data_IF_476315912763
#
_entry.id   IF_476315912763
#
_cell.length_a   1.000
_cell.length_b   1.000
_cell.length_c   1.000
_cell.angle_alpha   90.00
_cell.angle_beta   90.00
_cell.angle_gamma   90.00
#
_symmetry.space_group_name_H-M   'P 1'
#
loop_
_entity.id
_entity.type
_entity.pdbx_description
1 polymer ?
#
# COMPACT_ATOMS: atom_id res chain seq x y z
N UNK A 1 15.86 -16.79 -9.79
CA UNK A 1 15.13 -16.74 -10.28
C UNK A 1 13.94 -15.77 -9.44
N UNK A 2 13.77 -14.64 -9.36
CA UNK A 2 12.93 -13.98 -8.40
C UNK A 2 12.34 -13.99 -9.64
N UNK A 3 10.92 -14.03 -9.62
CA UNK A 3 9.78 -13.70 -10.40
C UNK A 3 9.60 -12.27 -10.40
N UNK A 4 9.46 -11.62 -11.76
CA UNK A 4 9.24 -10.10 -11.75
C UNK A 4 8.27 -9.82 -11.06
N UNK A 5 7.96 -8.81 -10.60
CA UNK A 5 7.04 -8.02 -9.47
C UNK A 5 5.36 -7.95 -10.48
N UNK A 6 4.50 -8.62 -9.88
CA UNK A 6 3.49 -8.60 -10.52
C UNK A 6 2.19 -9.85 -9.96
N UNK A 7 1.01 -10.07 -10.89
CA UNK A 7 0.31 -10.82 -9.75
C UNK A 7 0.06 -12.12 -9.11
N UNK A 8 0.95 -12.27 -9.77
CA UNK A 8 1.33 -13.80 -9.26
C UNK A 8 2.12 -13.90 -8.03
N UNK A 9 3.03 -12.92 -7.09
CA UNK A 9 3.12 -12.41 -6.35
C UNK A 9 1.90 -11.43 -5.34
N UNK A 10 1.36 -10.63 -6.13
CA UNK A 10 0.06 -10.04 -5.19
C UNK A 10 -0.70 -10.85 -4.56
N UNK A 11 -1.27 -12.15 -4.47
CA UNK A 11 -1.89 -12.78 -3.96
C UNK A 11 -1.34 -13.18 -2.72
N UNK A 12 0.03 -13.99 -3.05
CA UNK A 12 0.23 -15.04 -1.60
C UNK A 12 0.91 -13.51 -0.60
N UNK A 13 1.21 -12.60 -1.52
CA UNK A 13 1.75 -11.86 -0.19
C UNK A 13 0.24 -11.04 0.61
N UNK A 14 -0.80 -10.23 -0.43
CA UNK A 14 -2.37 -10.59 0.64
C UNK A 14 -2.55 -11.65 1.70
N UNK A 15 -2.77 -12.73 1.17
CA UNK A 15 -2.42 -13.73 2.10
C UNK A 15 -1.52 -13.15 3.29
N UNK A 16 -0.26 -13.42 3.00
CA UNK A 16 0.44 -12.73 4.44
C UNK A 16 0.23 -11.58 5.12
N UNK A 17 -0.18 -10.79 4.52
CA UNK A 17 -1.39 -9.14 4.69
C UNK A 17 -2.39 -10.10 5.92
N UNK A 18 -3.04 -10.83 5.06
CA UNK A 18 -4.08 -10.98 5.69
C UNK A 18 -3.97 -12.06 7.45
N UNK A 19 -2.95 -12.68 7.62
CA UNK A 19 -2.36 -13.20 8.53
C UNK A 19 -1.79 -12.82 9.66
N UNK A 20 -0.85 -11.03 9.12
CA UNK A 20 -0.03 -10.54 10.35
C UNK A 20 -1.64 -9.77 10.19
N UNK A 21 -2.15 -9.36 9.82
CA UNK A 21 -3.28 -8.25 10.19
C UNK A 21 -3.99 -8.95 11.28
N UNK A 22 -4.74 -10.43 11.11
CA UNK A 22 -4.84 -10.91 12.26
C UNK A 22 -4.35 -11.01 13.59
N UNK A 23 -3.06 -11.26 13.38
CA UNK A 23 -1.48 -11.30 14.44
C UNK A 23 -2.20 -10.35 15.05
N UNK A 24 -1.96 -9.39 14.29
CA UNK A 24 -1.57 -7.91 15.32
C UNK A 24 -2.54 -7.14 15.72
N UNK A 25 -3.92 -7.41 15.30
CA UNK A 25 -5.27 -7.12 16.09
C UNK A 25 -5.02 -7.74 17.43
N UNK A 26 -4.85 -9.16 17.04
CA UNK A 26 -4.74 -10.74 18.15
C UNK A 26 -4.04 -9.76 19.76
N UNK A 27 -2.67 -9.46 19.22
CA UNK A 27 -1.69 -8.60 19.85
C UNK A 27 -2.15 -7.91 20.86
N UNK A 28 -2.86 -7.03 19.96
CA UNK A 28 -3.25 -5.69 20.55
C UNK A 28 -4.41 -5.94 21.95
N UNK A 29 -5.20 -6.69 21.43
CA UNK A 29 -6.19 -7.04 22.35
C UNK A 29 -6.23 -7.79 23.27
N UNK A 30 -5.05 -8.36 22.80
CA UNK A 30 -3.94 -9.29 24.30
C UNK A 30 -3.51 -8.62 25.52
N UNK A 31 -2.31 -7.48 24.55
CA UNK A 31 -1.93 -6.23 25.62
C UNK A 31 -3.23 -5.58 26.41
N UNK A 32 -4.00 -5.46 25.63
CA UNK A 32 -5.19 -4.51 26.30
C UNK A 32 -5.82 -5.24 27.27
N UNK A 33 -5.84 -6.86 27.38
CA UNK A 33 -6.73 -7.66 28.05
C UNK A 33 -8.31 -7.93 27.77
N UNK A 34 -8.82 -7.68 26.73
CA UNK A 34 -10.19 -7.36 26.13
C UNK A 34 -10.55 -9.01 26.04
N UNK A 35 -11.76 -8.84 25.95
CA UNK A 35 -12.81 -10.14 26.28
C UNK A 35 -14.33 -10.07 25.70
N UNK A 36 -14.10 -10.73 24.80
CA UNK A 36 -13.67 -11.48 23.63
C UNK A 36 -12.64 -11.04 23.35
N UNK A 37 -11.35 -11.91 23.42
CA UNK A 37 -9.89 -11.50 22.42
C UNK A 37 -10.08 -12.30 20.91
N UNK A 38 -11.38 -12.21 20.67
CA UNK A 38 -11.66 -12.54 18.93
C UNK A 38 -12.64 -11.91 18.53
N UNK A 39 -13.04 -10.02 18.19
CA UNK A 39 -13.76 -9.82 17.86
C UNK A 39 -14.31 -9.37 16.28
N UNK A 40 -15.09 -9.97 15.57
CA UNK A 40 -14.95 -9.88 14.02
C UNK A 40 -15.20 -8.35 13.41
N UNK A 41 -15.92 -7.53 14.41
CA UNK A 41 -16.19 -6.12 14.36
C UNK A 41 -14.77 -5.34 14.10
N UNK A 42 -14.20 -5.43 15.00
CA UNK A 42 -12.72 -5.08 14.40
C UNK A 42 -11.85 -5.44 13.56
N UNK A 43 -11.73 -7.16 13.23
CA UNK A 43 -11.03 -7.88 12.44
C UNK A 43 -11.28 -7.33 11.15
N UNK A 44 -12.95 -6.87 10.84
CA UNK A 44 -12.82 -6.42 9.57
C UNK A 44 -12.54 -5.19 8.84
N UNK A 45 -12.45 -4.12 10.20
CA UNK A 45 -11.58 -2.70 10.15
C UNK A 45 -10.28 -2.88 9.37
N UNK A 46 -9.60 -3.65 10.39
CA UNK A 46 -7.82 -3.70 10.15
C UNK A 46 -7.74 -4.75 8.92
N UNK A 47 -8.45 -5.54 9.08
CA UNK A 47 -7.52 -6.45 8.10
C UNK A 47 -7.59 -5.96 6.66
N UNK A 48 -8.46 -5.67 5.72
CA UNK A 48 -8.75 -4.90 5.00
C UNK A 48 -7.31 -4.15 4.23
N UNK A 49 -7.11 -3.22 5.47
CA UNK A 49 -6.05 -2.52 5.16
C UNK A 49 -3.95 -3.06 5.12
N UNK A 50 -4.06 -4.09 5.62
CA UNK A 50 -3.31 -4.94 5.81
C UNK A 50 -3.02 -5.91 4.50
N UNK A 51 -4.22 -6.27 4.07
CA UNK A 51 -4.25 -7.03 2.43
C UNK A 51 -4.23 -5.86 1.16
N UNK A 52 -5.05 -4.69 1.49
CA UNK A 52 -4.56 -4.21 0.79
C UNK A 52 -2.88 -3.75 0.48
N UNK A 53 -2.11 -3.07 2.04
CA UNK A 53 -0.81 -2.58 1.74
C UNK A 53 0.44 -3.90 1.16
N UNK A 54 -0.12 -5.00 1.78
CA UNK A 54 0.81 -6.48 1.17
C UNK A 54 0.33 -6.87 -0.16
N UNK A 55 -0.44 -6.70 -0.73
CA UNK A 55 -1.30 -6.96 -1.90
C UNK A 55 -0.38 -5.81 -2.77
N UNK A 56 -0.44 -4.22 -2.99
CA UNK A 56 0.46 -3.78 -3.42
C UNK A 56 1.66 -3.77 -3.27
N UNK A 57 2.31 -4.30 -2.21
CA UNK A 57 3.72 -4.65 -2.06
C UNK A 57 3.58 -5.64 -3.16
N UNK A 58 3.23 -6.59 -2.99
CA UNK A 58 3.50 -7.57 -3.85
C UNK A 58 3.31 -7.69 -5.82
N UNK A 59 2.82 -6.66 -6.00
CA UNK A 59 2.42 -6.14 -7.42
C UNK A 59 3.78 -5.23 -7.46
N UNK A 60 4.53 -4.98 -6.66
CA UNK A 60 5.80 -4.16 -6.57
C UNK A 60 5.28 -2.63 -6.81
N UNK A 61 4.35 -2.31 -6.01
CA UNK A 61 3.62 -1.01 -6.57
C UNK A 61 4.84 0.52 -5.46
N UNK A 62 5.77 -0.52 -5.24
CA UNK A 62 7.18 0.27 -4.51
C UNK A 62 8.24 0.29 -5.15
N UNK A 63 8.43 -1.07 -5.95
CA UNK A 63 9.50 -1.21 -6.69
C UNK A 63 9.65 0.03 -7.98
N UNK A 64 10.82 1.21 -8.01
CA UNK A 64 11.05 2.02 -8.68
C UNK A 64 10.94 1.97 -10.36
N UNK A 65 11.64 0.20 -10.26
CA UNK A 65 12.01 -0.15 -11.70
C UNK A 65 10.15 -0.39 -12.45
N UNK A 66 8.91 -0.49 -11.75
CA UNK A 66 7.67 -0.46 -12.57
C UNK A 66 7.60 1.27 -12.78
N UNK A 67 8.22 1.83 -12.62
CA UNK A 67 8.17 3.29 -13.10
C UNK A 67 8.68 3.73 -14.07
N UNK A 68 9.55 3.20 -14.65
CA UNK A 68 10.43 2.87 -16.08
C UNK A 68 9.90 1.94 -16.89
N UNK A 69 8.83 3.23 -17.48
CA UNK A 69 7.77 2.63 -18.24
C UNK A 69 9.33 2.32 -19.28
N UNK A 70 8.81 1.01 -20.04
CA UNK A 70 9.89 0.76 -21.26
C UNK A 70 9.23 1.94 -22.61
N UNK A 71 9.99 2.34 -22.20
CA UNK A 71 10.13 3.75 -23.35
C UNK A 71 10.00 3.22 -24.47
N UNK A 72 9.02 2.54 -25.53
CA UNK A 72 8.87 1.78 -26.56
C UNK A 72 9.74 2.80 -27.29
N UNK A 73 10.62 2.03 -27.76
CA UNK A 73 12.04 2.55 -28.80
C UNK A 73 11.38 3.87 -29.14
N UNK A 74 12.29 4.92 -28.43
CA UNK A 74 12.00 6.23 -29.21
C UNK A 74 12.62 6.91 -30.25
N UNK A 75 13.36 5.31 -30.74
CA UNK A 75 13.90 5.13 -32.52
C UNK A 75 12.84 4.76 -33.13
N UNK A 76 12.16 5.27 -33.28
CA UNK A 76 11.00 5.51 -34.67
C UNK A 76 11.82 6.15 -35.50
N UNK A 77 13.11 5.49 -35.82
CA UNK A 77 13.71 5.78 -37.14
C UNK A 77 14.66 4.62 -37.52
N UNK A 78 14.04 4.24 -38.45
CA UNK A 78 14.99 3.16 -39.49
C UNK A 78 15.58 1.54 -38.93
N UNK A 79 15.02 0.84 -39.76
CA UNK A 79 15.46 -0.44 -40.28
C UNK A 79 15.39 -1.91 -38.90
N UNK A 80 14.33 -2.25 -38.60
CA UNK A 80 14.70 -3.94 -38.28
C UNK A 80 13.29 -4.81 -38.80
N UNK A 81 13.18 -4.83 -40.48
CA UNK A 81 12.36 -5.81 -40.86
C UNK A 81 13.11 -6.79 -40.85
N UNK A 82 12.65 -7.80 -39.72
CA UNK A 82 13.04 -9.24 -39.94
C UNK A 82 12.16 -9.63 -40.79
N UNK A 83 12.40 -10.18 -41.56
CA UNK A 83 11.75 -10.96 -42.56
C UNK A 83 11.44 -12.40 -42.01
N UNK A 84 10.67 -12.85 -41.28
CA UNK A 84 10.21 -14.06 -40.72
C UNK A 84 9.54 -14.56 -41.93
N UNK A 85 10.03 -15.14 -42.74
CA UNK A 85 9.46 -16.26 -43.51
C UNK A 85 9.06 -17.16 -43.39
N UNK A 86 7.88 -17.32 -42.64
CA UNK A 86 7.00 -18.41 -41.69
C UNK A 86 6.20 -18.23 -41.34
N UNK A 87 5.29 -18.46 -42.07
CA UNK A 87 3.87 -18.46 -42.27
C UNK A 87 3.32 -18.99 -40.58
N UNK A 88 3.07 -18.10 -39.43
CA UNK A 88 1.95 -17.98 -38.47
C UNK A 88 1.37 -16.71 -38.75
N UNK A 89 0.36 -16.41 -38.99
CA UNK A 89 -0.63 -15.38 -39.00
C UNK A 89 -0.96 -15.27 -37.43
N UNK A 90 0.05 -14.32 -36.85
CA UNK A 90 -0.03 -13.96 -35.18
C UNK A 90 -1.80 -13.31 -35.62
N UNK A 91 -2.99 -13.66 -35.47
CA UNK A 91 -3.88 -12.55 -35.25
C UNK A 91 -3.51 -11.54 -34.74
N UNK A 92 -3.63 -10.10 -35.08
CA UNK A 92 -3.29 -8.82 -34.19
C UNK A 92 -4.13 -8.97 -33.51
N UNK A 93 -4.12 -9.28 -31.83
CA UNK A 93 -4.71 -9.37 -30.61
C UNK A 93 -4.93 -7.91 -30.77
N UNK A 94 -6.09 -7.04 -31.27
CA UNK A 94 -6.00 -5.71 -30.75
C UNK A 94 -5.80 -5.78 -29.18
N UNK A 95 -4.95 -4.90 -29.39
CA UNK A 95 -4.91 -4.62 -27.58
C UNK A 95 -6.17 -3.48 -27.04
N UNK A 96 -6.37 -4.46 -25.75
CA UNK A 96 -7.90 -4.56 -25.44
C UNK A 96 -7.79 -2.69 -25.25
N UNK A 97 -8.79 -2.11 -25.44
CA UNK A 97 -8.37 -0.27 -25.36
C UNK A 97 -8.55 -0.49 -23.54
N UNK A 98 -7.53 0.83 -23.24
CA UNK A 98 -8.13 1.31 -21.81
C UNK A 98 -9.11 0.93 -21.00
N UNK A 99 -10.18 1.28 -21.62
CA UNK A 99 -11.89 0.94 -21.61
C UNK A 99 -12.10 -0.37 -20.95
N UNK A 100 -12.01 -1.44 -22.07
CA UNK A 100 -12.20 -2.82 -21.84
C UNK A 100 -11.06 -3.61 -20.58
N UNK A 101 -10.35 -2.77 -20.52
CA UNK A 101 -9.42 -3.49 -19.44
C UNK A 101 -10.19 -3.65 -18.16
N UNK A 102 -10.35 -2.10 -18.05
CA UNK A 102 -11.37 -1.25 -17.33
C UNK A 102 -12.87 -2.13 -16.61
N UNK A 103 -13.27 -1.88 -17.75
CA UNK A 103 -14.44 -2.52 -17.27
C UNK A 103 -14.50 -4.06 -17.02
N UNK A 104 -13.13 -4.97 -18.13
CA UNK A 104 -13.13 -6.73 -17.54
C UNK A 104 -12.55 -6.14 -15.91
N UNK A 105 -11.77 -5.02 -15.11
CA UNK A 105 -11.54 -5.47 -14.07
C UNK A 105 -12.91 -5.12 -12.80
N UNK A 106 -13.40 -4.27 -13.18
CA UNK A 106 -14.83 -3.98 -12.98
C UNK A 106 -15.86 -4.82 -12.56
N UNK A 107 -15.62 -5.32 -13.67
CA UNK A 107 -16.82 -6.61 -13.87
C UNK A 107 -16.23 -8.09 -12.64
N UNK A 108 -14.65 -8.27 -12.39
CA UNK A 108 -14.19 -9.23 -11.72
C UNK A 108 -14.71 -8.78 -10.54
N UNK A 109 -14.08 -7.55 -10.02
CA UNK A 109 -14.76 -6.91 -8.72
C UNK A 109 -15.80 -7.16 -7.86
N UNK A 110 -16.93 -6.52 -9.27
CA UNK A 110 -18.02 -6.41 -8.63
C UNK A 110 -18.61 -7.95 -8.56
N UNK A 111 -18.30 -9.01 -9.16
CA UNK A 111 -18.96 -9.92 -9.08
C UNK A 111 -18.63 -10.89 -8.13
N UNK A 112 -16.79 -10.68 -7.59
CA UNK A 112 -16.41 -11.12 -6.69
C UNK A 112 -16.98 -10.77 -5.43
N UNK A 113 -17.58 -9.57 -5.27
CA UNK A 113 -18.16 -8.76 -4.14
C UNK A 113 -19.73 -9.51 -3.73
N UNK A 114 -20.31 -9.68 -4.81
CA UNK A 114 -21.74 -10.25 -5.37
C UNK A 114 -21.34 -11.66 -4.29
N UNK A 115 -20.78 -12.59 -4.96
CA UNK A 115 -20.05 -13.84 -4.18
C UNK A 115 -20.08 -14.07 -2.86
N UNK A 116 -18.68 -13.06 -2.82
CA UNK A 116 -19.05 -12.74 -1.12
C UNK A 116 -19.96 -12.86 -0.73
N UNK A 117 -21.03 -11.58 -0.89
CA UNK A 117 -21.87 -11.18 0.03
C UNK A 117 -23.16 -12.71 -0.19
N UNK A 118 -23.62 -13.21 -1.14
CA UNK A 118 -23.86 -14.41 -1.39
C UNK A 118 -23.51 -15.65 -0.05
N UNK A 119 -22.21 -15.49 -0.28
CA UNK A 119 -21.47 -16.49 0.77
C UNK A 119 -22.42 -16.28 2.00
N UNK A 120 -22.01 -14.71 2.54
CA UNK A 120 -21.92 -14.34 4.04
C UNK A 120 -23.55 -14.79 4.01
N UNK A 121 -24.54 -14.54 3.00
CA UNK A 121 -25.62 -14.36 3.15
C UNK A 121 -25.95 -16.06 3.44
N UNK A 122 -25.60 -17.23 2.49
CA UNK A 122 -25.53 -18.63 2.83
C UNK A 122 -25.64 -19.10 4.15
N UNK A 123 -23.78 -18.77 4.63
CA UNK A 123 -23.59 -18.73 6.10
C UNK A 123 -24.02 -18.19 7.09
N UNK A 124 -24.68 -17.38 6.68
CA UNK A 124 -25.48 -16.50 7.72
C UNK A 124 -27.34 -16.75 8.11
N UNK A 125 -27.58 -17.54 6.68
CA UNK A 125 -28.99 -18.42 6.73
C UNK A 125 -28.74 -19.92 7.30
N UNK A 126 -27.37 -20.40 7.33
CA UNK A 126 -27.71 -21.74 7.50
C UNK A 126 -27.60 -22.50 9.32
N UNK A 127 -27.90 -23.82 9.13
CA UNK A 127 -28.74 -23.98 10.14
C UNK A 127 -27.39 -23.53 11.38
N UNK A 128 -26.44 -24.28 10.74
CA UNK A 128 -24.66 -24.13 11.51
C UNK A 128 -24.09 -23.06 11.28
N UNK A 129 -24.39 -21.98 11.14
CA UNK A 129 -23.86 -21.01 10.59
C UNK A 129 -23.14 -19.85 11.37
N UNK A 130 -22.20 -19.12 11.22
CA UNK A 130 -21.85 -17.93 12.06
C UNK A 130 -22.83 -17.18 12.37
N UNK A 131 -23.68 -17.89 13.65
CA UNK A 131 -24.64 -16.85 13.96
C UNK A 131 -23.92 -15.92 15.04
N UNK A 132 -23.98 -14.85 14.44
CA UNK A 132 -23.72 -13.22 15.17
C UNK A 132 -24.43 -13.09 16.38
N UNK A 133 -24.50 -14.30 17.26
CA UNK A 133 -24.95 -13.90 18.85
C UNK A 133 -25.65 -12.65 18.88
N UNK A 134 -26.38 -12.11 18.87
CA UNK A 134 -27.04 -11.06 19.34
C UNK A 134 -26.72 -11.44 20.61
N UNK A 135 -25.60 -10.37 21.41
CA UNK A 135 -26.04 -10.55 22.51
C UNK A 135 -26.75 -9.87 23.33
N UNK A 136 -27.72 -10.21 23.42
CA UNK A 136 -28.91 -9.44 24.02
C UNK A 136 -28.22 -8.99 25.56
N UNK A 137 -27.11 -8.11 25.66
CA UNK A 137 -26.90 -7.10 26.53
C UNK A 137 -27.64 -5.66 26.21
N UNK A 138 -28.41 -5.47 26.70
CA UNK A 138 -29.26 -4.06 27.04
C UNK A 138 -27.94 -2.96 26.22
N UNK A 139 -26.81 -3.12 26.79
CA UNK A 139 -25.92 -1.82 26.70
C UNK A 139 -25.58 -2.23 24.67
N UNK A 140 -25.84 -3.60 24.20
CA UNK A 140 -25.27 -3.13 22.23
C UNK A 140 -26.65 -3.34 21.62
N UNK A 141 -27.87 -2.88 22.38
CA UNK A 141 -29.21 -3.00 20.98
C UNK A 141 -28.81 -1.66 20.41
N UNK A 142 -28.79 -1.77 19.03
CA UNK A 142 -28.93 -0.82 17.89
C UNK A 142 -30.37 -0.06 17.92
N UNK A 143 -31.36 -0.26 18.78
CA UNK A 143 -32.93 0.03 19.40
C UNK A 143 -32.45 0.60 19.90
N UNK A 144 -31.78 0.71 21.34
CA UNK A 144 -31.51 1.36 22.26
C UNK A 144 -31.20 2.66 22.22
N UNK A 145 -31.79 3.55 21.16
CA UNK A 145 -31.10 5.11 20.55
C UNK A 145 -31.69 5.74 21.82
N UNK A 146 -32.83 5.49 22.92
CA UNK A 146 -32.94 6.25 23.67
C UNK A 146 -31.57 6.43 25.01
N UNK A 147 -30.73 5.31 25.06
CA UNK A 147 -29.96 5.17 26.64
C UNK A 147 -29.05 6.30 26.39
N UNK A 148 -29.35 6.96 27.53
CA UNK A 148 -28.22 7.87 28.01
C UNK A 148 -27.43 7.35 28.44
N UNK A 149 -26.20 7.38 27.87
CA UNK A 149 -24.64 6.63 28.78
C UNK A 149 -23.28 8.12 29.10
N UNK A 150 -23.33 7.81 30.32
CA UNK A 150 -22.46 8.90 30.85
C UNK A 150 -21.08 8.71 30.94
N UNK A 151 -20.09 9.38 30.42
CA UNK A 151 -18.85 8.78 30.01
C UNK A 151 -18.11 10.04 30.91
N UNK A 152 -17.07 9.80 32.10
CA UNK A 152 -15.75 10.36 32.59
C UNK A 152 -14.81 11.39 31.32
N UNK A 153 -15.05 12.32 31.31
CA UNK A 153 -14.15 13.19 30.14
C UNK A 153 -12.79 12.81 30.88
N UNK A 154 -11.63 12.05 30.50
CA UNK A 154 -10.39 11.94 30.76
C UNK A 154 -9.69 13.93 31.11
N UNK A 155 -10.49 14.72 31.29
CA UNK A 155 -10.31 16.44 31.55
C UNK A 155 -10.50 16.51 33.45
N UNK A 156 -11.10 15.44 34.07
CA UNK A 156 -11.88 15.77 35.03
C UNK A 156 -13.06 16.66 35.66
N UNK A 157 -13.36 17.45 34.63
CA UNK A 157 -14.77 17.80 34.52
C UNK A 157 -16.21 16.86 34.68
N UNK A 158 -16.97 17.13 35.09
CA UNK A 158 -17.82 16.38 35.51
C UNK A 158 -18.43 15.38 34.37
N UNK A 159 -19.19 14.42 34.60
CA UNK A 159 -19.72 13.39 33.83
C UNK A 159 -20.79 13.98 32.87
N UNK A 160 -20.18 13.96 31.69
CA UNK A 160 -21.14 14.81 30.69
C UNK A 160 -21.99 13.22 30.15
N UNK A 161 -23.54 13.45 30.01
CA UNK A 161 -24.27 12.62 30.00
C UNK A 161 -24.36 12.69 28.62
N UNK A 162 -24.30 12.35 27.40
CA UNK A 162 -24.59 12.40 25.93
C UNK A 162 -25.65 11.32 25.22
N UNK A 163 -26.67 11.46 24.36
CA UNK A 163 -26.90 10.31 23.28
C UNK A 163 -26.15 10.11 22.54
N UNK A 164 -26.62 8.32 23.08
CA UNK A 164 -25.81 7.55 21.84
C UNK A 164 -25.69 7.82 20.29
N UNK A 165 -26.51 8.45 20.02
CA UNK A 165 -26.63 9.30 18.62
C UNK A 165 -25.58 10.46 18.50
N UNK A 166 -25.65 11.52 19.43
CA UNK A 166 -24.74 12.52 19.00
C UNK A 166 -23.14 11.99 19.37
N UNK A 167 -23.11 10.99 20.33
CA UNK A 167 -21.62 10.38 20.48
C UNK A 167 -21.16 9.86 19.11
N UNK A 168 -21.77 8.63 18.25
CA UNK A 168 -21.98 8.16 16.61
C UNK A 168 -21.91 8.71 15.82
N UNK A 169 -22.66 10.58 16.10
CA UNK A 169 -22.54 11.47 15.00
C UNK A 169 -21.32 12.37 14.67
N UNK A 170 -20.88 12.43 16.37
CA UNK A 170 -19.21 13.08 16.46
C UNK A 170 -18.29 12.01 16.16
N UNK A 171 -18.53 10.36 16.18
CA UNK A 171 -17.62 9.33 15.84
C UNK A 171 -17.41 9.51 14.04
N UNK A 172 -18.45 10.00 13.58
CA UNK A 172 -18.74 9.70 11.75
C UNK A 172 -17.99 10.84 11.15
N UNK A 173 -18.29 12.10 11.82
CA UNK A 173 -17.82 13.34 11.60
C UNK A 173 -16.19 13.28 11.78
N UNK A 174 -15.53 12.99 13.13
CA UNK A 174 -14.52 12.81 13.38
C UNK A 174 -13.73 11.53 12.54
N UNK A 175 -14.20 10.99 12.17
CA UNK A 175 -14.22 9.82 11.09
C UNK A 175 -13.49 9.79 9.54
N UNK A 176 -14.88 10.82 8.90
CA UNK A 176 -14.73 11.90 7.63
C UNK A 176 -13.07 12.43 7.83
N UNK A 177 -13.36 13.78 8.92
CA UNK A 177 -12.42 14.35 8.84
C UNK A 177 -10.77 13.68 9.06
N UNK A 178 -10.64 12.74 9.78
CA UNK A 178 -9.71 12.01 10.01
C UNK A 178 -8.94 11.28 8.35
N UNK A 179 -9.97 10.79 7.20
CA UNK A 179 -9.97 10.13 6.31
C UNK A 179 -9.57 11.53 5.19
N UNK A 180 -9.85 12.33 5.66
CA UNK A 180 -9.85 14.31 4.39
C UNK A 180 -8.74 14.00 4.78
N UNK A 181 -8.00 14.56 6.04
CA UNK A 181 -6.80 14.41 6.58
C UNK A 181 -5.70 13.37 5.92
N UNK A 182 -5.58 12.55 6.23
CA UNK A 182 -5.00 11.52 5.72
C UNK A 182 -4.29 11.57 3.93
N UNK A 183 -5.86 11.29 3.70
CA UNK A 183 -5.99 11.86 1.92
C UNK A 183 -5.36 12.72 1.56
N UNK A 184 -5.51 14.05 1.97
CA UNK A 184 -4.90 15.32 2.32
C UNK A 184 -3.66 15.31 2.40
N UNK A 185 -2.98 14.63 3.73
CA UNK A 185 -1.51 14.40 3.77
C UNK A 185 -0.72 13.48 2.33
N UNK A 186 -1.45 12.38 2.33
CA UNK A 186 -0.79 11.75 1.05
C UNK A 186 -0.20 12.36 -0.58
N UNK A 187 -1.85 13.26 -0.91
CA UNK A 187 -2.03 13.97 -1.89
C UNK A 187 -0.90 15.12 -2.01
N UNK A 188 -0.52 15.47 -0.61
CA UNK A 188 0.31 16.34 -0.68
C UNK A 188 1.97 16.02 -0.64
N UNK A 189 2.18 14.92 -0.31
CA UNK A 189 3.29 14.31 -0.18
C UNK A 189 3.46 13.86 -2.14
N UNK A 190 2.60 13.39 -2.28
CA UNK A 190 2.80 13.02 -4.10
C UNK A 190 2.53 14.61 -5.10
N UNK A 191 1.96 15.74 -4.82
CA UNK A 191 2.46 17.04 -5.53
C UNK A 191 3.88 17.41 -4.82
N UNK A 192 4.18 17.17 -3.85
CA UNK A 192 5.68 17.41 -3.33
C UNK A 192 6.63 16.91 -4.52
N UNK A 193 6.93 15.48 -4.19
CA UNK A 193 7.70 14.77 -5.08
C UNK A 193 7.47 15.22 -6.61
N UNK A 194 6.21 15.52 -7.12
CA UNK A 194 6.02 15.99 -8.61
C UNK A 194 6.92 16.74 -8.68
N UNK A 195 6.67 18.14 -7.96
CA UNK A 195 7.82 19.13 -8.36
C UNK A 195 9.31 18.70 -8.98
N UNK A 196 10.19 17.94 -7.57
CA UNK A 196 11.69 17.80 -7.82
C UNK A 196 11.72 17.09 -9.50
N UNK A 197 10.60 16.35 -9.72
CA UNK A 197 10.74 15.04 -11.41
C UNK A 197 10.63 16.77 -12.26
N UNK A 198 9.58 17.41 -12.26
CA UNK A 198 9.64 18.74 -13.00
C UNK A 198 10.77 19.35 -12.69
N UNK A 199 11.92 19.85 -12.11
CA UNK A 199 12.92 20.34 -12.22
C UNK A 199 14.22 19.74 -12.99
N UNK A 200 13.85 17.95 -12.79
CA UNK A 200 14.74 17.36 -13.71
C UNK A 200 14.40 17.49 -14.72
N UNK A 201 13.49 16.96 -14.96
CA UNK A 201 13.12 16.72 -16.96
C UNK A 201 13.49 18.64 -17.45
N UNK A 202 13.76 19.56 -17.06
CA UNK A 202 13.99 20.87 -17.20
C UNK A 202 15.97 20.50 -17.42
N UNK A 203 16.54 19.70 -17.19
CA UNK A 203 18.14 19.26 -17.08
C UNK A 203 18.23 18.37 -18.34
N UNK A 204 18.48 19.12 -19.47
CA UNK A 204 19.03 18.96 -20.27
C UNK A 204 19.75 17.52 -20.62
N UNK A 205 19.45 16.40 -20.77
CA UNK A 205 20.05 14.56 -20.37
C UNK A 205 21.41 14.87 -21.44
N UNK A 206 22.38 15.36 -20.47
CA UNK A 206 23.68 15.03 -21.30
C UNK A 206 23.98 13.64 -21.06
N UNK A 207 23.61 13.09 -22.60
CA UNK A 207 23.90 11.46 -22.87
C UNK A 207 25.64 11.09 -22.55
N UNK A 208 25.89 10.83 -21.59
CA UNK A 208 27.34 10.21 -21.31
C UNK A 208 27.19 9.33 -21.85
N UNK A 209 27.44 8.51 -23.00
CA UNK A 209 27.95 7.29 -23.51
C UNK A 209 28.54 7.03 -23.20
N UNK A 210 28.31 6.11 -22.40
CA UNK A 210 29.41 5.17 -21.46
C UNK A 210 30.03 3.81 -22.61
N UNK A 211 30.87 3.80 -23.44
CA UNK A 211 31.49 2.87 -24.47
C UNK A 211 31.84 1.98 -23.09
N UNK A 212 30.66 0.84 -23.18
CA UNK A 212 31.19 -0.41 -22.36
C UNK A 212 32.02 -1.24 -22.58
N UNK A 213 33.42 -0.95 -22.19
CA UNK A 213 34.01 -1.72 -22.47
C UNK A 213 33.83 -3.19 -22.60
N UNK A 214 33.60 -3.86 -23.41
CA UNK A 214 33.82 -5.39 -23.72
C UNK A 214 34.39 -6.07 -22.35
N UNK A 215 34.43 -6.51 -21.03
CA UNK A 215 35.42 -7.25 -20.33
C UNK A 215 35.69 -8.67 -20.78
N UNK A 216 36.56 -8.60 -21.40
CA UNK A 216 37.36 -9.43 -22.20
C UNK A 216 37.81 -10.60 -20.88
N UNK A 217 37.46 -11.67 -20.72
CA UNK A 217 37.22 -12.70 -19.85
C UNK A 217 37.26 -12.84 -18.48
N UNK A 218 37.35 -14.27 -17.82
CA UNK A 218 36.64 -14.20 -16.46
C UNK A 218 36.80 -12.66 -15.39
N UNK A 219 38.47 -12.38 -15.69
CA UNK A 219 39.13 -11.57 -15.10
C UNK A 219 38.49 -10.34 -14.97
N UNK A 220 37.86 -10.20 -16.10
CA UNK A 220 36.86 -8.81 -16.58
C UNK A 220 35.61 -8.80 -15.65
N UNK A 221 35.03 -9.90 -15.80
CA UNK A 221 33.91 -9.99 -15.05
C UNK A 221 33.95 -10.23 -13.25
N UNK A 222 35.04 -10.29 -12.57
CA UNK A 222 35.75 -10.14 -11.71
C UNK A 222 36.00 -8.68 -11.27
N UNK A 223 36.72 -8.16 -11.63
CA UNK A 223 36.80 -6.60 -11.98
C UNK A 223 35.53 -5.88 -11.89
N UNK A 224 34.83 -6.18 -12.58
CA UNK A 224 33.42 -5.51 -12.74
C UNK A 224 32.42 -5.94 -11.50
N UNK A 225 32.36 -7.04 -11.07
CA UNK A 225 32.35 -7.18 -9.66
C UNK A 225 32.68 -6.45 -8.40
N UNK A 226 33.83 -5.96 -8.49
CA UNK A 226 34.27 -5.31 -7.52
C UNK A 226 34.50 -4.12 -7.51
N UNK A 227 34.43 -3.55 -8.59
CA UNK A 227 33.97 -2.22 -8.86
C UNK A 227 32.52 -1.64 -8.77
N UNK A 228 31.59 -3.02 -9.19
CA UNK A 228 29.92 -2.49 -8.37
C UNK A 228 29.92 -2.67 -6.72
N UNK A 229 30.86 -3.52 -6.10
CA UNK A 229 30.51 -3.63 -4.95
C UNK A 229 31.56 -2.53 -4.62
N UNK A 230 32.99 -1.86 -4.57
CA UNK A 230 33.25 -0.87 -4.01
C UNK A 230 32.51 0.54 -4.41
N UNK A 231 31.73 0.95 -5.21
CA UNK A 231 30.58 1.59 -5.47
C UNK A 231 29.18 1.44 -4.85
N UNK A 232 28.49 0.30 -4.30
CA UNK A 232 27.37 0.44 -3.51
C UNK A 232 28.25 0.91 -2.42
N UNK A 233 29.17 0.02 -1.22
CA UNK A 233 29.90 0.42 -0.68
C UNK A 233 29.97 1.71 -0.56
N UNK A 234 30.88 2.74 -1.12
CA UNK A 234 30.95 3.98 -1.69
C UNK A 234 29.67 4.93 -1.34
N UNK A 235 28.75 4.55 -2.23
CA UNK A 235 26.88 5.20 -1.59
C UNK A 235 26.50 4.80 -0.21
N UNK A 236 26.60 3.86 0.24
CA UNK A 236 26.21 3.49 1.44
C UNK A 236 27.03 4.28 2.58
N UNK A 237 28.53 4.32 2.75
CA UNK A 237 29.25 5.36 3.51
C UNK A 237 28.97 6.84 3.33
N UNK A 238 28.68 6.76 2.22
CA UNK A 238 28.07 8.48 1.74
C UNK A 238 26.41 8.87 2.16
N UNK A 239 25.58 7.63 1.93
CA UNK A 239 24.49 7.77 3.06
C UNK A 239 24.44 8.35 4.51
N UNK A 240 24.84 7.31 4.86
CA UNK A 240 25.76 7.34 6.45
C UNK A 240 25.99 8.79 7.00
N UNK A 241 27.14 9.04 6.01
CA UNK A 241 27.37 10.77 6.15
C UNK A 241 26.83 11.70 6.36
N UNK A 242 25.30 11.57 5.16
CA UNK A 242 24.95 12.66 5.17
C UNK A 242 24.25 12.30 6.07
N UNK A 243 23.39 11.31 6.43
CA UNK A 243 22.87 10.94 7.79
C UNK A 243 23.48 12.22 9.20
N UNK A 244 24.38 11.43 9.36
CA UNK A 244 25.03 12.34 10.38
C UNK A 244 25.32 13.84 10.36
N UNK A 245 25.15 14.08 9.36
CA UNK A 245 25.62 15.63 9.38
C UNK A 245 24.17 15.90 9.40
N UNK A 246 22.79 15.00 9.11
CA UNK A 246 21.43 15.86 9.25
C UNK A 246 21.34 15.76 10.55
N UNK A 247 21.95 14.83 11.44
CA UNK A 247 21.93 14.51 12.79
C UNK A 247 22.30 15.96 13.22
N UNK A 248 23.86 16.07 13.11
CA UNK A 248 24.43 17.35 14.29
C UNK A 248 23.93 18.34 13.52
N UNK A 249 23.05 18.76 12.34
CA UNK A 249 22.27 20.28 12.02
C UNK A 249 21.01 20.06 12.52
N UNK A 250 20.31 19.07 12.97
CA UNK A 250 18.98 19.34 13.72
C UNK A 250 18.92 18.69 15.29
N UNK A 251 20.59 18.65 15.54
CA UNK A 251 20.60 18.26 17.25
C UNK A 251 20.47 19.92 18.06
N UNK A 252 20.53 21.03 17.42
CA UNK A 252 20.90 22.13 17.94
C UNK A 252 19.47 22.54 18.31
N UNK A 253 18.44 22.65 17.19
CA UNK A 253 16.94 22.59 17.60
C UNK A 253 15.94 21.69 18.15
N UNK A 254 16.30 20.38 17.84
CA UNK A 254 16.01 19.22 19.15
C UNK A 254 15.94 20.34 20.62
N UNK A 255 17.03 20.47 21.16
CA UNK A 255 17.73 20.55 21.98
C UNK A 255 17.21 21.90 23.05
N UNK A 256 16.85 22.91 22.15
CA UNK A 256 16.18 24.34 22.20
C UNK A 256 16.97 25.25 22.55
N UNK A 257 18.48 24.69 22.42
CA UNK A 257 19.49 26.07 22.45
C UNK A 257 19.72 27.32 21.36
N UNK A 258 18.60 27.97 21.80
CA UNK A 258 18.90 29.41 20.60
C UNK A 258 19.58 29.90 21.19
N UNK A 259 20.88 30.02 20.49
CA UNK A 259 21.96 31.34 20.28
C UNK A 259 20.77 32.78 19.53
#
# INVERSE_FOLDING_TARGET
MFEKPGIQRAVPMAILGFIIGVALVQFIRSLQQMDPLWDPGVIFVVIPFFITGFFMWGMGAFDPRMSEHAHGPDDAHETAIVAVEGEEVHAVEEEPGPWAVLMGQMWRISFAIILVVVILFAFATAPTGLFLKQVNQAEGSVAAVEAQQSFLLPLGIDTVEASQLSVFLAFVIFTVLSVVLVAGAIAFVFAFFNKETKVVEGMETTTVTYQAAEPRGILGILQAIVNVLVGALRWVLRGIGNIARGLRRGLPYFFGYRN
#
